data_IF_824336032353
#
_entry.id   IF_824336032353
#
_cell.length_a   1.000
_cell.length_b   1.000
_cell.length_c   1.000
_cell.angle_alpha   90.00
_cell.angle_beta   90.00
_cell.angle_gamma   90.00
#
_symmetry.space_group_name_H-M   'P 1'
#
loop_
_entity.id
_entity.type
_entity.pdbx_description
1 polymer ?
#
# COMPACT_ATOMS: atom_id res chain seq x y z
N UNK A 1 48.62 5.19 18.13
CA UNK A 1 47.89 6.81 18.74
C UNK A 1 46.29 6.07 19.00
N UNK A 2 45.76 6.57 20.27
CA UNK A 2 45.05 6.42 20.64
C UNK A 2 43.61 7.64 20.50
N UNK A 3 42.82 6.91 20.07
CA UNK A 3 41.47 7.87 19.86
C UNK A 3 40.57 8.61 21.43
N UNK A 4 40.63 9.55 21.18
CA UNK A 4 39.86 10.26 22.46
C UNK A 4 38.38 10.03 22.87
N UNK A 5 38.31 9.15 23.81
CA UNK A 5 37.31 9.18 24.96
C UNK A 5 36.03 9.89 24.79
N UNK A 6 35.50 9.96 23.65
CA UNK A 6 33.97 11.50 23.97
C UNK A 6 33.32 10.99 25.22
N UNK A 7 33.47 12.21 26.32
CA UNK A 7 33.09 12.54 27.31
C UNK A 7 31.59 12.42 27.40
N UNK A 8 31.06 11.75 28.41
CA UNK A 8 29.67 11.66 28.24
C UNK A 8 28.90 13.12 28.89
N UNK A 9 28.63 13.51 28.31
CA UNK A 9 28.09 14.57 28.89
C UNK A 9 26.47 14.10 29.68
N UNK A 10 26.75 14.60 31.40
CA UNK A 10 25.68 13.95 31.76
C UNK A 10 24.65 14.91 31.51
N UNK A 11 23.50 14.97 30.94
CA UNK A 11 22.01 15.54 30.94
C UNK A 11 21.64 15.91 32.42
N UNK A 12 21.16 17.15 32.34
CA UNK A 12 20.72 17.63 33.73
C UNK A 12 19.13 16.92 33.62
N UNK A 13 18.06 16.97 35.50
CA UNK A 13 16.73 16.69 35.07
C UNK A 13 16.09 18.00 34.24
N UNK A 14 16.53 18.21 34.52
CA UNK A 14 15.45 19.51 33.13
C UNK A 14 16.51 19.30 32.27
N UNK A 15 16.85 19.16 31.07
CA UNK A 15 17.11 18.48 29.50
C UNK A 15 16.74 17.28 29.86
N UNK A 16 17.01 16.44 30.56
CA UNK A 16 15.83 14.65 30.79
C UNK A 16 14.38 15.41 30.73
N UNK A 17 14.25 16.44 31.35
CA UNK A 17 12.65 16.43 31.74
C UNK A 17 12.26 17.11 30.07
N UNK A 18 12.82 18.38 29.25
CA UNK A 18 12.83 19.03 28.17
C UNK A 18 12.61 17.87 27.25
N UNK A 19 13.82 17.22 27.23
CA UNK A 19 13.83 16.17 26.27
C UNK A 19 12.56 14.84 25.88
N UNK A 20 11.92 15.13 26.98
CA UNK A 20 10.63 14.35 27.35
C UNK A 20 9.27 14.88 27.13
N UNK A 21 9.29 16.40 27.40
CA UNK A 21 8.06 17.27 26.77
C UNK A 21 8.35 17.27 25.09
N UNK A 22 9.12 17.10 23.97
CA UNK A 22 9.57 17.24 23.17
C UNK A 22 8.67 16.21 22.68
N UNK A 23 8.84 14.99 23.16
CA UNK A 23 8.39 14.08 22.44
C UNK A 23 6.61 13.92 22.76
N UNK A 24 6.36 14.69 23.84
CA UNK A 24 4.40 14.57 24.18
C UNK A 24 4.35 15.76 23.97
N UNK A 25 4.09 16.72 23.23
CA UNK A 25 3.46 17.91 23.00
C UNK A 25 2.18 17.51 24.04
N UNK A 26 1.75 18.77 24.89
CA UNK A 26 0.63 18.24 26.10
C UNK A 26 -0.95 19.17 25.70
N UNK A 27 -0.70 19.30 24.26
CA UNK A 27 -2.19 19.18 22.83
C UNK A 27 -1.86 18.87 21.74
N UNK A 28 -2.75 17.51 21.99
CA UNK A 28 -2.84 17.28 20.47
C UNK A 28 -4.49 17.14 20.30
N UNK A 29 -4.57 17.71 18.94
CA UNK A 29 -5.67 17.76 18.35
C UNK A 29 -6.34 16.34 18.41
N UNK A 30 -7.39 16.29 18.87
CA UNK A 30 -8.56 15.12 18.30
C UNK A 30 -8.80 14.91 17.27
N UNK A 31 -9.23 14.08 16.33
CA UNK A 31 -9.25 13.26 15.01
C UNK A 31 -10.14 14.44 14.63
N UNK A 32 -11.39 15.17 15.35
CA UNK A 32 -11.81 16.56 15.03
C UNK A 32 -11.40 17.64 14.66
N UNK A 33 -9.99 17.57 14.83
CA UNK A 33 -9.33 19.54 14.64
C UNK A 33 -8.57 19.15 13.23
N UNK A 34 -8.94 18.14 12.48
CA UNK A 34 -8.48 17.75 11.13
C UNK A 34 -9.28 18.19 10.50
N UNK A 35 -8.98 19.34 9.14
CA UNK A 35 -9.90 20.05 8.18
C UNK A 35 -10.30 18.75 7.30
N UNK A 36 -11.20 18.28 7.81
CA UNK A 36 -12.51 17.14 6.74
C UNK A 36 -12.47 17.67 5.19
N UNK A 37 -11.77 16.75 4.42
CA UNK A 37 -12.87 16.82 3.15
C UNK A 37 -13.43 15.41 2.48
N UNK A 38 -14.29 15.49 1.48
CA UNK A 38 -14.47 14.39 1.07
C UNK A 38 -13.38 13.83 0.41
N UNK A 39 -13.08 12.19 0.45
CA UNK A 39 -12.79 11.56 -0.09
C UNK A 39 -12.60 11.73 -1.78
N UNK A 40 -11.77 12.43 -2.47
CA UNK A 40 -11.81 11.51 -3.96
C UNK A 40 -11.57 11.18 -4.79
N UNK A 41 -11.77 10.24 -5.94
CA UNK A 41 -11.90 9.08 -6.44
C UNK A 41 -10.11 8.84 -6.22
N UNK A 42 -10.36 7.42 -5.90
CA UNK A 42 -8.84 6.65 -5.36
C UNK A 42 -8.06 7.09 -5.95
N UNK A 43 -8.15 6.73 -7.58
CA UNK A 43 -7.10 6.51 -8.58
C UNK A 43 -7.72 7.97 -9.27
N UNK A 44 -6.29 8.50 -9.03
CA UNK A 44 -6.23 9.81 -9.86
C UNK A 44 -4.57 10.00 -10.26
N UNK A 45 -4.98 9.96 -12.25
CA UNK A 45 -4.00 9.99 -13.00
C UNK A 45 -3.11 11.39 -13.07
N UNK A 46 -1.54 11.43 -12.18
CA UNK A 46 -1.03 12.43 -11.83
C UNK A 46 0.71 12.01 -12.00
N UNK A 47 1.21 11.31 -12.84
CA UNK A 47 2.27 10.98 -12.92
C UNK A 47 3.13 11.84 -11.88
N UNK A 48 4.23 11.26 -11.63
CA UNK A 48 5.23 12.10 -10.85
C UNK A 48 6.09 13.24 -12.02
N UNK A 49 6.15 13.86 -12.05
CA UNK A 49 6.72 14.77 -13.44
C UNK A 49 8.40 15.28 -12.91
N UNK A 50 9.05 15.01 -13.67
CA UNK A 50 10.65 14.59 -13.72
C UNK A 50 10.67 16.53 -13.01
N UNK A 51 11.17 16.62 -12.43
CA UNK A 51 11.91 18.09 -11.41
C UNK A 51 13.51 18.38 -11.37
N UNK A 52 13.20 19.67 -11.57
CA UNK A 52 14.64 20.23 -11.10
C UNK A 52 15.46 19.78 -10.10
N UNK A 53 16.28 19.00 -9.74
CA UNK A 53 16.53 19.33 -8.18
C UNK A 53 16.65 20.17 -7.44
N UNK A 54 15.61 19.65 -6.59
CA UNK A 54 15.53 20.99 -5.29
C UNK A 54 17.15 20.90 -4.80
N UNK A 55 17.64 21.85 -5.79
CA UNK A 55 19.19 22.59 -4.98
C UNK A 55 19.19 22.78 -3.69
N UNK A 56 19.46 22.26 -2.77
CA UNK A 56 19.26 22.47 -1.33
C UNK A 56 20.91 22.21 -0.70
N UNK A 57 21.53 22.79 -1.83
CA UNK A 57 23.00 23.02 -1.03
C UNK A 57 23.68 21.15 -0.64
N UNK A 58 22.69 20.41 -0.75
CA UNK A 58 23.28 19.23 -0.09
C UNK A 58 23.95 18.86 -1.18
N UNK A 59 24.87 17.91 -0.65
CA UNK A 59 26.09 17.26 -1.62
C UNK A 59 26.10 16.26 -2.54
N UNK A 60 24.55 15.55 -2.18
CA UNK A 60 24.17 14.12 -2.57
C UNK A 60 23.83 14.24 -3.91
N UNK A 61 23.45 15.05 -4.69
CA UNK A 61 22.64 14.95 -6.01
C UNK A 61 24.56 15.44 -6.86
N UNK A 62 25.30 15.42 -6.39
CA UNK A 62 26.65 15.77 -7.23
C UNK A 62 27.41 14.25 -7.55
N UNK A 63 27.12 14.05 -9.14
CA UNK A 63 28.32 12.81 -9.12
C UNK A 63 26.71 11.49 -9.71
N UNK A 64 25.38 11.98 -9.68
CA UNK A 64 24.63 10.96 -10.35
C UNK A 64 25.04 10.78 -11.69
N UNK A 65 24.82 9.80 -12.05
CA UNK A 65 24.99 8.97 -13.24
C UNK A 65 24.34 9.68 -15.03
N UNK A 66 25.19 10.12 -15.26
CA UNK A 66 24.35 10.86 -16.76
C UNK A 66 23.14 10.47 -16.99
N UNK A 67 22.11 11.49 -17.01
CA UNK A 67 20.49 10.36 -17.96
C UNK A 67 19.98 10.10 -16.61
N UNK A 68 20.23 10.03 -15.09
CA UNK A 68 19.29 10.27 -13.97
C UNK A 68 18.04 11.11 -13.27
N UNK A 69 17.08 10.69 -13.86
CA UNK A 69 15.98 11.55 -13.87
C UNK A 69 15.63 11.73 -12.62
N UNK A 70 15.38 12.75 -11.83
CA UNK A 70 15.39 13.40 -10.40
C UNK A 70 13.62 13.33 -10.26
N UNK A 71 12.87 13.02 -9.61
CA UNK A 71 11.39 13.09 -9.16
C UNK A 71 11.43 13.48 -7.69
N UNK A 72 10.79 14.88 -7.61
CA UNK A 72 10.30 15.28 -6.53
C UNK A 72 8.83 15.09 -6.17
N UNK A 73 8.81 14.78 -4.70
CA UNK A 73 7.15 14.12 -4.12
C UNK A 73 7.28 15.35 -3.21
N UNK A 74 6.00 15.58 -2.80
CA UNK A 74 5.23 16.12 -1.26
C UNK A 74 4.51 15.14 -1.05
N UNK A 75 4.67 14.84 0.70
CA UNK A 75 3.67 14.01 1.11
C UNK A 75 3.74 14.74 2.89
N UNK A 76 2.28 15.24 3.04
CA UNK A 76 2.16 16.00 3.92
C UNK A 76 1.26 15.08 5.30
N UNK A 77 1.47 14.58 5.86
CA UNK A 77 0.69 13.39 6.58
C UNK A 77 -0.37 13.90 7.71
N UNK A 78 -0.97 13.39 8.41
CA UNK A 78 -2.35 13.48 9.03
C UNK A 78 -3.45 15.28 8.27
N UNK A 79 -3.67 14.70 7.10
CA UNK A 79 -4.55 15.43 6.80
C UNK A 79 -5.92 14.44 6.10
N UNK A 80 -6.88 15.18 6.66
CA UNK A 80 -8.13 14.99 7.20
C UNK A 80 -8.88 14.47 5.78
N UNK A 81 -9.50 13.15 5.46
CA UNK A 81 -10.90 13.00 4.50
C UNK A 81 -11.72 12.17 5.00
N UNK A 82 -13.14 12.54 4.53
CA UNK A 82 -13.94 11.77 5.02
C UNK A 82 -14.23 10.51 3.77
N UNK A 83 -14.32 9.09 4.45
CA UNK A 83 -14.73 7.57 3.84
C UNK A 83 -15.84 7.62 3.87
N UNK A 84 -16.71 7.78 2.70
CA UNK A 84 -18.33 7.80 2.59
C UNK A 84 -18.93 6.33 2.70
N UNK A 85 -19.30 5.60 3.49
CA UNK A 85 -20.26 4.33 3.47
C UNK A 85 -21.64 4.49 2.43
N UNK A 86 -21.65 3.40 1.96
CA UNK A 86 -22.67 2.93 0.80
C UNK A 86 -24.01 3.05 1.34
N UNK A 87 -25.25 3.54 1.08
CA UNK A 87 -26.50 3.82 1.70
C UNK A 87 -26.57 2.54 2.04
N UNK A 88 -27.56 2.17 3.15
CA UNK A 88 -27.81 1.20 3.58
C UNK A 88 -26.77 -0.21 4.47
N UNK A 89 -25.78 0.60 4.52
CA UNK A 89 -24.44 0.23 5.21
C UNK A 89 -24.84 -0.12 6.76
N UNK A 90 -24.68 -1.25 6.78
CA UNK A 90 -25.29 -1.37 8.73
C UNK A 90 -24.41 -2.30 9.61
N UNK A 91 -24.54 -2.61 10.55
CA UNK A 91 -23.67 -3.51 11.11
C UNK A 91 -21.95 -2.54 11.85
N UNK A 92 -21.73 -1.38 11.66
CA UNK A 92 -20.99 -0.60 12.22
C UNK A 92 -21.16 -0.96 13.71
N UNK A 93 -20.04 -0.43 14.27
CA UNK A 93 -19.48 -0.74 15.38
C UNK A 93 -19.34 0.87 15.89
N UNK A 94 -19.43 2.01 15.60
CA UNK A 94 -20.41 3.07 15.64
C UNK A 94 -21.65 2.87 15.07
N UNK A 95 -22.25 2.81 15.54
CA UNK A 95 -24.13 2.72 15.24
C UNK A 95 -24.41 3.81 14.74
N UNK A 96 -24.85 3.80 13.69
CA UNK A 96 -25.51 4.36 12.18
C UNK A 96 -24.41 5.46 11.82
N UNK A 97 -23.03 5.01 11.95
CA UNK A 97 -22.38 5.68 10.70
C UNK A 97 -22.29 5.27 9.51
N UNK A 98 -22.53 6.64 8.52
CA UNK A 98 -22.47 6.92 7.47
C UNK A 98 -20.94 7.25 6.98
N UNK A 99 -20.49 7.46 7.51
CA UNK A 99 -19.12 7.74 7.02
C UNK A 99 -18.03 7.31 8.08
N UNK A 100 -16.43 7.40 8.47
CA UNK A 100 -15.36 7.41 9.00
C UNK A 100 -14.56 8.61 8.30
N UNK A 101 -13.65 9.28 9.04
CA UNK A 101 -12.72 10.03 9.19
C UNK A 101 -11.48 8.86 8.44
N UNK A 102 -10.79 9.46 7.54
CA UNK A 102 -9.53 8.68 7.53
C UNK A 102 -8.32 9.64 7.57
N UNK A 103 -7.21 9.38 7.78
CA UNK A 103 -5.57 10.20 7.38
C UNK A 103 -4.81 9.74 6.60
N UNK A 104 -4.72 10.42 5.58
CA UNK A 104 -3.93 10.35 4.35
C UNK A 104 -2.72 11.19 4.43
N UNK A 105 -1.85 10.57 3.47
CA UNK A 105 -0.57 11.45 3.26
C UNK A 105 -0.93 12.11 2.00
N UNK A 106 -1.38 13.34 2.19
CA UNK A 106 -1.86 14.43 1.08
C UNK A 106 -0.71 14.50 0.20
N UNK A 107 -1.12 14.49 -1.30
CA UNK A 107 0.14 15.77 -2.17
C UNK A 107 -0.79 16.91 -2.01
N UNK A 108 0.17 17.82 -2.99
CA UNK A 108 -0.23 19.65 -2.73
C UNK A 108 -1.46 19.54 -3.57
N UNK A 109 -1.84 18.61 -4.62
CA UNK A 109 -2.69 18.79 -5.74
C UNK A 109 -4.34 17.47 -5.35
N UNK A 110 -3.86 16.81 -4.20
CA UNK A 110 -5.16 15.95 -4.09
C UNK A 110 -4.97 15.27 -2.75
N UNK A 111 -6.46 14.74 -1.74
CA UNK A 111 -6.33 14.30 -1.06
C UNK A 111 -7.07 12.76 -0.99
N UNK A 112 -6.37 11.30 -1.42
CA UNK A 112 -7.84 10.20 -1.57
C UNK A 112 -7.36 9.30 -0.43
N UNK A 113 -8.14 8.41 -0.18
CA UNK A 113 -7.88 7.33 0.41
C UNK A 113 -8.17 5.71 -0.11
N UNK A 114 -7.10 5.34 -0.23
CA UNK A 114 -5.83 5.31 -0.61
C UNK A 114 -5.02 6.44 -0.71
N UNK A 115 -3.91 7.01 -0.16
CA UNK A 115 -3.22 8.05 -0.42
C UNK A 115 -2.43 7.72 -1.93
N UNK A 116 -2.49 9.05 -2.81
CA UNK A 116 -2.11 8.83 -4.18
C UNK A 116 -0.90 8.07 -4.45
N UNK A 117 -1.01 7.28 -5.31
CA UNK A 117 -0.17 6.56 -6.14
C UNK A 117 1.35 7.48 -6.39
N UNK A 118 2.45 7.09 -5.97
CA UNK A 118 3.71 7.44 -6.46
C UNK A 118 4.27 6.19 -7.47
N UNK A 119 4.43 7.20 -8.63
CA UNK A 119 4.71 6.47 -9.83
C UNK A 119 5.36 7.05 -10.30
N UNK A 120 6.50 5.87 -10.35
CA UNK A 120 8.11 6.52 -11.46
C UNK A 120 8.34 5.47 -11.69
N UNK A 121 10.10 5.60 -12.44
CA UNK A 121 10.29 4.79 -13.31
C UNK A 121 11.54 4.23 -12.80
N UNK A 122 11.95 3.26 -13.37
CA UNK A 122 13.19 2.37 -12.91
C UNK A 122 14.18 2.82 -12.99
N UNK A 123 15.23 3.11 -11.85
CA UNK A 123 16.52 3.84 -11.75
C UNK A 123 16.14 5.59 -11.62
N UNK A 124 15.30 5.87 -11.82
CA UNK A 124 14.74 7.00 -11.19
C UNK A 124 15.54 7.69 -9.78
N UNK A 125 15.48 8.65 -9.21
CA UNK A 125 15.78 9.19 -7.82
C UNK A 125 14.68 9.69 -7.12
N UNK A 126 13.89 9.60 -6.13
CA UNK A 126 12.84 9.88 -5.49
C UNK A 126 13.36 10.89 -5.03
N UNK A 127 13.18 12.42 -4.83
CA UNK A 127 13.55 13.21 -3.84
C UNK A 127 11.99 13.85 -2.96
N UNK A 128 11.61 13.22 -1.78
CA UNK A 128 10.20 13.30 -1.18
C UNK A 128 10.81 14.26 0.13
N UNK A 129 9.92 15.09 -0.35
CA UNK A 129 9.13 16.32 1.39
C UNK A 129 8.42 15.49 1.98
N UNK A 130 8.93 15.15 3.21
CA UNK A 130 7.58 15.11 4.03
C UNK A 130 7.40 15.70 5.16
N UNK A 131 6.03 16.33 5.72
CA UNK A 131 6.02 16.87 6.84
C UNK A 131 4.49 15.89 6.93
N UNK A 132 4.69 16.90 8.82
CA UNK A 132 3.35 16.60 9.28
C UNK A 132 2.54 17.68 9.49
N UNK A 133 1.36 17.27 9.82
CA UNK A 133 0.17 18.14 10.21
C UNK A 133 0.29 18.56 11.82
N UNK A 134 0.92 18.07 12.82
CA UNK A 134 0.95 17.75 14.15
C UNK A 134 1.98 16.37 14.27
N UNK A 135 3.13 17.30 15.19
CA UNK A 135 3.98 16.17 15.49
C UNK A 135 5.10 15.81 15.02
N UNK A 136 5.93 14.77 15.14
CA UNK A 136 7.04 13.90 14.29
C UNK A 136 6.37 13.05 13.07
N UNK A 137 6.38 12.61 12.28
CA UNK A 137 5.87 11.50 11.07
C UNK A 137 7.41 11.31 10.72
N UNK A 138 6.95 10.11 9.88
CA UNK A 138 8.12 9.39 9.34
C UNK A 138 6.92 8.78 7.99
N UNK A 139 7.77 7.89 6.57
CA UNK A 139 7.26 7.63 5.79
C UNK A 139 8.47 6.42 5.66
N UNK A 140 7.46 5.18 5.63
CA UNK A 140 8.30 4.30 5.18
C UNK A 140 7.87 3.81 3.91
N UNK A 141 9.32 3.19 2.84
CA UNK A 141 9.10 2.64 1.44
C UNK A 141 9.22 1.44 1.60
N UNK A 142 7.98 0.78 2.02
CA UNK A 142 7.88 -0.80 1.87
C UNK A 142 8.48 -1.47 0.30
N UNK A 143 9.69 -1.85 0.82
CA UNK A 143 10.70 -2.92 -0.22
C UNK A 143 11.55 -2.13 -0.80
N UNK A 144 11.28 -1.17 -0.80
CA UNK A 144 12.22 -0.21 -1.35
C UNK A 144 13.74 -0.04 -0.67
N UNK A 145 14.95 -0.09 -1.01
CA UNK A 145 15.81 -0.46 0.14
C UNK A 145 16.82 1.35 0.06
N UNK A 146 16.24 1.87 0.79
CA UNK A 146 16.84 3.27 0.91
C UNK A 146 18.16 3.38 1.82
N UNK A 147 19.07 4.21 2.10
CA UNK A 147 19.54 4.44 3.12
C UNK A 147 19.10 4.43 4.48
N UNK A 148 19.66 4.18 5.66
CA UNK A 148 18.78 3.79 6.77
C UNK A 148 18.28 4.96 7.76
N UNK A 149 18.62 6.40 7.02
CA UNK A 149 18.23 7.81 7.52
C UNK A 149 16.77 8.22 6.57
N UNK A 150 16.70 7.58 5.50
CA UNK A 150 15.59 7.22 4.33
C UNK A 150 14.49 6.64 4.60
N UNK A 151 14.77 5.34 5.41
CA UNK A 151 14.28 4.42 5.66
C UNK A 151 12.49 4.40 6.09
N UNK A 152 12.50 5.81 6.81
CA UNK A 152 11.41 5.95 7.54
C UNK A 152 11.05 4.76 8.80
N UNK A 153 11.82 4.66 9.13
CA UNK A 153 11.46 3.19 10.48
C UNK A 153 11.48 4.41 11.48
N UNK A 154 10.72 4.32 12.25
CA UNK A 154 10.37 4.93 13.75
C UNK A 154 11.86 4.39 14.70
N UNK A 155 12.32 5.41 14.84
CA UNK A 155 13.55 5.37 16.11
C UNK A 155 15.08 5.27 15.62
N UNK A 156 14.75 4.80 14.18
CA UNK A 156 16.02 4.40 13.47
C UNK A 156 16.34 5.38 12.22
N UNK A 157 15.45 6.15 11.74
CA UNK A 157 15.23 7.17 11.10
C UNK A 157 15.09 8.46 11.37
N UNK A 158 15.11 9.38 10.69
CA UNK A 158 14.72 10.95 10.94
C UNK A 158 13.29 11.04 11.29
N UNK A 159 13.04 11.20 12.70
CA UNK A 159 11.18 11.52 12.90
C UNK A 159 11.46 13.22 13.31
N UNK A 160 11.22 14.13 12.03
CA UNK A 160 10.89 15.27 11.85
C UNK A 160 9.80 15.85 11.58
N UNK A 161 9.42 17.25 12.31
CA UNK A 161 8.04 17.50 11.42
C UNK A 161 8.03 17.89 10.14
N UNK A 162 9.33 18.31 9.33
CA UNK A 162 9.35 18.34 8.67
C UNK A 162 11.34 17.64 8.12
N UNK A 163 11.07 16.55 6.77
CA UNK A 163 12.56 16.05 6.46
C UNK A 163 12.27 16.13 4.88
N UNK A 164 13.54 15.37 4.54
CA UNK A 164 13.65 15.53 3.03
C UNK A 164 14.16 13.92 3.21
N UNK A 165 13.71 13.20 2.35
CA UNK A 165 13.94 11.48 2.07
C UNK A 165 14.68 11.50 0.45
N UNK A 166 16.11 10.80 0.57
CA UNK A 166 16.30 10.65 -1.03
C UNK A 166 16.43 8.99 -1.32
N UNK A 167 15.96 8.39 -2.50
CA UNK A 167 16.63 6.86 -2.55
C UNK A 167 16.45 6.48 -3.90
N UNK A 168 16.90 6.06 -4.78
CA UNK A 168 16.92 5.67 -6.14
C UNK A 168 16.04 4.31 -6.24
N UNK A 169 15.24 4.30 -6.91
CA UNK A 169 13.89 2.81 -7.34
C UNK A 169 14.52 2.30 -8.25
N UNK A 170 15.44 1.25 -8.05
CA UNK A 170 16.39 0.31 -9.02
C UNK A 170 15.89 -0.98 -9.67
N UNK A 171 14.70 -1.20 -8.99
CA UNK A 171 14.14 -1.87 -9.45
C UNK A 171 12.23 -1.98 -9.71
N UNK A 172 11.87 -2.35 -11.07
CA UNK A 172 10.36 -2.16 -11.48
C UNK A 172 9.73 -3.33 -10.67
N UNK A 173 8.62 -2.45 -9.45
CA UNK A 173 7.62 -3.46 -9.13
C UNK A 173 6.49 -2.65 -8.55
N UNK A 174 5.77 -3.28 -7.85
CA UNK A 174 4.77 -2.65 -7.12
C UNK A 174 5.25 -2.90 -5.63
N UNK A 175 5.72 -1.90 -5.25
CA UNK A 175 5.60 -1.11 -3.81
C UNK A 175 4.46 -0.46 -2.77
N UNK A 176 4.49 0.09 -1.59
CA UNK A 176 3.70 0.77 -1.13
C UNK A 176 4.43 1.71 0.15
N UNK A 177 3.90 2.89 0.32
CA UNK A 177 4.92 3.17 1.53
C UNK A 177 3.86 3.96 2.51
N UNK A 178 3.99 3.84 4.00
CA UNK A 178 3.08 4.11 4.93
C UNK A 178 3.66 4.87 6.51
N UNK A 179 3.36 5.66 6.74
CA UNK A 179 3.35 5.45 8.58
C UNK A 179 3.88 4.96 8.91
N UNK A 180 5.62 4.96 9.29
CA UNK A 180 5.73 4.28 10.41
C UNK A 180 6.02 4.80 11.79
N UNK A 181 5.46 5.56 12.43
CA UNK A 181 5.56 6.12 13.90
C UNK A 181 4.22 5.52 14.08
N UNK A 182 3.85 5.04 15.57
CA UNK A 182 2.71 4.22 15.83
C UNK A 182 1.46 3.45 14.69
N UNK A 183 2.38 2.89 14.08
CA UNK A 183 1.88 2.28 12.32
C UNK A 183 0.61 1.41 12.74
N UNK A 184 0.07 0.68 14.16
CA UNK A 184 -1.22 0.07 14.31
C UNK A 184 -2.04 1.17 14.50
N UNK A 185 -1.88 2.35 14.62
CA UNK A 185 -3.54 3.62 14.60
C UNK A 185 -2.96 4.01 13.18
N UNK A 186 -1.68 4.23 13.21
CA UNK A 186 -1.41 5.32 12.06
C UNK A 186 -1.87 4.76 10.30
N UNK A 187 -1.45 3.35 10.64
CA UNK A 187 -2.05 2.52 9.08
C UNK A 187 -3.36 2.16 9.13
N UNK A 188 -4.39 1.73 10.10
CA UNK A 188 -4.97 2.04 10.47
C UNK A 188 -6.24 2.95 9.86
N UNK A 189 -5.85 4.15 10.38
CA UNK A 189 -6.54 5.67 9.91
C UNK A 189 -6.41 6.01 8.44
N UNK A 190 -5.41 5.25 7.67
CA UNK A 190 -5.25 4.98 6.14
C UNK A 190 -3.97 5.92 5.58
N UNK A 191 -2.51 5.90 6.35
CA UNK A 191 -1.37 6.33 6.46
C UNK A 191 -0.69 5.59 5.67
N UNK A 192 -1.43 5.38 4.21
CA UNK A 192 -0.76 4.44 3.49
C UNK A 192 -0.98 4.85 2.00
N UNK A 193 -0.38 4.54 1.08
CA UNK A 193 -0.49 4.35 -0.63
C UNK A 193 0.56 3.79 -1.16
N UNK A 194 0.15 3.18 -2.45
CA UNK A 194 0.98 2.58 -3.82
C UNK A 194 2.04 3.47 -3.75
N UNK A 195 3.43 2.71 -4.40
CA UNK A 195 4.56 2.87 -4.84
C UNK A 195 4.97 2.05 -5.39
N UNK A 196 4.63 2.48 -7.30
CA UNK A 196 5.30 1.80 -8.64
C UNK A 196 6.27 2.20 -9.00
N UNK A 197 7.04 1.21 -9.36
CA UNK A 197 8.35 1.54 -10.39
C UNK A 197 8.28 0.49 -11.61
N UNK A 198 7.80 1.60 -12.44
CA UNK A 198 7.61 0.98 -14.27
C UNK A 198 8.77 0.57 -14.80
N UNK A 199 9.04 -0.42 -15.27
CA UNK A 199 10.18 -0.32 -16.11
C UNK A 199 10.41 0.05 -17.07
N UNK A 200 11.73 -0.02 -17.25
CA UNK A 200 12.47 1.09 -17.99
C UNK A 200 12.39 0.55 -19.44
N UNK A 201 11.20 -0.13 -20.13
CA UNK A 201 11.26 -0.69 -21.15
C UNK A 201 10.83 0.24 -22.54
N UNK A 202 11.39 -0.53 -23.10
CA UNK A 202 11.32 0.11 -24.86
C UNK A 202 9.91 0.64 -24.80
N UNK A 203 9.55 1.01 -25.66
CA UNK A 203 7.74 2.03 -26.60
C UNK A 203 7.19 0.71 -27.07
N UNK A 204 5.82 0.34 -26.98
CA UNK A 204 4.86 -0.21 -26.85
C UNK A 204 5.44 -0.36 -28.83
N UNK A 205 5.33 -1.81 -29.60
CA UNK A 205 5.57 -2.23 -30.84
C UNK A 205 4.53 -2.43 -31.49
N UNK A 206 4.61 -0.91 -32.56
CA UNK A 206 3.29 -1.41 -33.84
C UNK A 206 1.77 -0.29 -33.20
N UNK A 207 2.20 0.31 -32.24
CA UNK A 207 1.34 1.71 -32.35
C UNK A 207 1.63 3.12 -32.49
N UNK A 208 0.49 3.84 -32.58
CA UNK A 208 0.91 4.81 -33.82
C UNK A 208 1.45 5.59 -32.15
N UNK A 209 0.84 5.88 -31.12
CA UNK A 209 1.17 6.56 -30.26
C UNK A 209 2.12 5.83 -29.55
N UNK A 210 3.25 6.10 -28.93
CA UNK A 210 4.33 5.56 -27.97
C UNK A 210 3.71 5.52 -26.62
N UNK A 211 3.56 4.07 -26.00
CA UNK A 211 3.15 4.23 -24.65
C UNK A 211 4.55 4.31 -23.57
N UNK A 212 4.68 4.90 -23.14
CA UNK A 212 6.29 5.33 -22.19
C UNK A 212 5.92 5.70 -20.57
N UNK A 213 6.70 5.08 -20.06
CA UNK A 213 7.03 4.78 -18.60
C UNK A 213 7.29 6.87 -18.03
N UNK A 214 6.48 6.85 -17.59
CA UNK A 214 6.07 6.31 -15.91
C UNK A 214 3.87 6.38 -16.62
N UNK A 215 3.20 5.18 -16.80
CA UNK A 215 2.39 4.99 -17.43
C UNK A 215 1.16 5.41 -16.08
N UNK A 216 0.26 5.75 -17.34
CA UNK A 216 -0.86 6.52 -16.39
C UNK A 216 -1.83 5.00 -15.34
N UNK A 217 -1.67 5.65 -14.07
CA UNK A 217 -2.94 4.99 -13.27
C UNK A 217 -3.99 4.01 -14.17
N UNK A 218 -4.02 2.74 -14.34
CA UNK A 218 -5.06 1.90 -14.63
C UNK A 218 -5.05 1.90 -16.32
N UNK A 219 -4.36 2.58 -16.71
CA UNK A 219 -4.24 2.52 -18.40
C UNK A 219 -3.69 1.54 -19.28
N UNK A 220 -3.03 1.65 -20.03
CA UNK A 220 -2.20 1.02 -21.14
C UNK A 220 0.04 1.07 -20.39
N UNK A 221 0.43 -0.05 -19.93
CA UNK A 221 1.72 -0.19 -19.70
C UNK A 221 2.16 -1.46 -20.09
N UNK A 222 3.49 -1.71 -19.42
CA UNK A 222 3.94 -2.90 -19.22
C UNK A 222 4.76 -3.41 -18.18
N UNK A 223 4.66 -4.82 -17.76
CA UNK A 223 5.23 -5.14 -16.33
C UNK A 223 6.49 -5.56 -16.58
N UNK A 224 7.35 -6.03 -15.91
CA UNK A 224 8.45 -7.09 -15.92
C UNK A 224 8.02 -8.46 -15.65
N UNK A 225 8.66 -9.33 -16.20
CA UNK A 225 8.65 -10.61 -15.83
C UNK A 225 9.41 -11.93 -16.25
N UNK A 226 9.80 -12.72 -16.11
CA UNK A 226 10.39 -13.71 -17.10
C UNK A 226 10.01 -14.48 -18.43
N UNK A 227 11.11 -14.96 -19.54
CA UNK A 227 10.76 -15.08 -20.78
C UNK A 227 10.14 -15.70 -20.86
N UNK A 228 9.79 -17.25 -20.48
CA UNK A 228 9.01 -18.15 -20.51
C UNK A 228 7.59 -18.01 -19.52
N UNK A 229 7.19 -16.77 -19.20
CA UNK A 229 5.64 -16.81 -18.69
C UNK A 229 4.88 -17.41 -19.26
N UNK A 230 3.91 -18.06 -18.53
CA UNK A 230 2.77 -18.97 -19.05
C UNK A 230 1.72 -18.03 -19.52
N UNK A 231 1.52 -18.60 -20.96
CA UNK A 231 -0.01 -17.49 -21.38
C UNK A 231 0.29 -16.55 -22.37
N UNK A 232 1.60 -15.89 -21.92
CA UNK A 232 2.19 -14.66 -22.88
C UNK A 232 3.27 -14.46 -23.71
N UNK A 233 3.45 -13.65 -24.24
CA UNK A 233 4.66 -13.52 -25.29
C UNK A 233 5.52 -12.70 -24.98
N UNK A 234 6.49 -12.60 -23.19
CA UNK A 234 7.19 -11.43 -23.20
C UNK A 234 8.36 -10.73 -24.38
N UNK A 235 8.63 -9.94 -23.93
CA UNK A 235 9.78 -9.24 -25.18
C UNK A 235 10.92 -8.81 -23.69
N UNK A 236 11.95 -8.81 -25.05
CA UNK A 236 13.47 -8.44 -23.94
C UNK A 236 13.60 -6.84 -23.91
N UNK A 237 13.94 -6.65 -23.03
CA UNK A 237 14.37 -4.96 -22.15
C UNK A 237 16.09 -4.95 -23.05
N UNK A 238 15.77 -4.66 -23.93
CA UNK A 238 17.45 -4.26 -24.99
C UNK A 238 18.93 -3.73 -24.21
N UNK A 239 17.58 -2.73 -23.04
CA UNK A 239 19.03 -1.48 -22.85
C UNK A 239 19.10 -2.29 -21.15
N UNK A 240 18.88 -2.91 -20.83
CA UNK A 240 18.98 -3.79 -19.71
C UNK A 240 20.42 -4.39 -19.67
N UNK A 241 21.60 -3.71 -18.17
CA UNK A 241 22.61 -4.22 -18.36
C UNK A 241 23.27 -4.59 -17.20
N UNK A 242 23.69 -5.80 -16.78
CA UNK A 242 24.35 -6.33 -15.21
C UNK A 242 25.11 -7.53 -16.16
N UNK A 243 26.12 -6.87 -15.25
CA UNK A 243 27.50 -8.22 -15.75
C UNK A 243 27.72 -9.18 -15.17
N UNK A 244 26.28 -9.49 -13.95
CA UNK A 244 26.20 -10.91 -13.51
C UNK A 244 24.89 -11.69 -14.36
N UNK A 245 24.22 -10.96 -15.40
CA UNK A 245 23.07 -11.51 -15.62
C UNK A 245 23.07 -10.89 -17.31
N UNK A 246 24.50 -11.47 -17.96
CA UNK A 246 24.23 -10.67 -19.12
C UNK A 246 23.18 -10.72 -20.18
N UNK A 247 23.20 -9.75 -21.30
CA UNK A 247 21.82 -10.14 -22.14
C UNK A 247 21.93 -11.20 -22.63
N UNK A 248 20.22 -11.81 -22.76
CA UNK A 248 20.56 -13.50 -23.55
C UNK A 248 20.13 -14.47 -22.50
N UNK A 249 20.92 -13.84 -20.91
CA UNK A 249 20.63 -15.25 -19.79
C UNK A 249 19.35 -15.56 -19.89
N UNK A 250 19.06 -16.92 -18.95
CA UNK A 250 17.67 -17.66 -18.75
C UNK A 250 17.55 -16.50 -17.78
N UNK A 251 17.42 -15.51 -16.93
CA UNK A 251 17.22 -14.87 -15.99
C UNK A 251 17.36 -13.30 -16.24
N UNK A 252 17.49 -12.94 -17.59
CA UNK A 252 17.23 -11.86 -18.27
C UNK A 252 15.90 -11.06 -18.23
N UNK A 253 15.30 -9.96 -17.60
CA UNK A 253 14.19 -9.11 -17.46
C UNK A 253 13.72 -9.34 -18.93
N UNK A 254 12.34 -9.63 -19.02
CA UNK A 254 11.63 -9.00 -19.61
C UNK A 254 10.40 -8.20 -19.45
N UNK A 255 9.48 -7.90 -20.35
CA UNK A 255 8.55 -7.42 -19.95
C UNK A 255 7.44 -7.94 -21.20
N UNK A 256 6.15 -7.79 -20.41
CA UNK A 256 4.63 -7.94 -20.90
C UNK A 256 3.86 -6.93 -21.00
N UNK A 257 3.27 -6.40 -22.29
CA UNK A 257 2.30 -5.35 -22.45
C UNK A 257 0.94 -6.23 -21.90
N UNK A 258 0.62 -4.81 -21.30
CA UNK A 258 -0.83 -5.30 -20.80
C UNK A 258 -1.76 -3.59 -21.10
N UNK A 259 -3.30 -4.10 -21.28
CA UNK A 259 -4.19 -2.93 -22.28
C UNK A 259 -4.96 -2.27 -20.56
N UNK A 260 -4.92 -2.62 -19.73
CA UNK A 260 -5.90 -1.94 -18.67
C UNK A 260 -5.16 -3.09 -17.29
N UNK A 261 -4.94 -1.74 -16.31
CA UNK A 261 -4.06 -1.71 -14.87
C UNK A 261 -5.70 -1.70 -13.93
N UNK A 262 -5.84 -3.11 -13.12
CA UNK A 262 -6.42 -2.84 -11.97
C UNK A 262 -4.97 -2.51 -10.87
N UNK A 263 -5.35 -1.35 -9.57
CA UNK A 263 -4.88 -1.32 -8.57
C UNK A 263 -5.93 -1.59 -7.61
N UNK A 264 -5.87 -2.97 -7.10
CA UNK A 264 -6.48 -3.52 -6.22
C UNK A 264 -5.61 -3.45 -4.55
N UNK A 265 -6.01 -2.36 -3.61
CA UNK A 265 -5.60 -2.10 -2.14
C UNK A 265 -6.89 -2.68 -1.51
N UNK A 266 -6.62 -3.46 -0.77
CA UNK A 266 -7.79 -4.48 -0.33
C UNK A 266 -7.53 -4.01 1.27
N UNK A 267 -8.24 -3.34 2.12
CA UNK A 267 -8.07 -3.02 3.50
C UNK A 267 -9.69 -3.53 3.90
N UNK A 268 -9.38 -3.60 5.48
CA UNK A 268 -10.56 -4.14 6.75
C UNK A 268 -10.05 -2.46 7.82
N UNK A 269 -11.39 -2.04 8.12
CA UNK A 269 -11.55 -0.54 8.77
C UNK A 269 -12.35 -1.11 10.06
N UNK A 270 -11.96 -0.94 11.43
CA UNK A 270 -13.05 -0.62 12.55
C UNK A 270 -13.18 0.39 12.88
N UNK A 271 -14.98 0.75 12.27
CA UNK A 271 -15.01 2.38 12.80
C UNK A 271 -14.73 2.69 14.11
N UNK A 272 -14.58 1.72 15.06
CA UNK A 272 -14.20 2.14 16.80
C UNK A 272 -13.11 2.74 16.72
N UNK A 273 -12.03 3.07 16.09
CA UNK A 273 -10.73 2.60 16.39
C UNK A 273 -10.67 4.18 15.73
N UNK A 274 -11.39 4.88 14.68
CA UNK A 274 -11.74 5.67 14.03
C UNK A 274 -12.31 6.92 14.86
N UNK A 275 -12.51 6.62 16.01
CA UNK A 275 -13.08 7.56 16.94
C UNK A 275 -11.77 7.82 18.48
N UNK A 276 -10.96 7.60 17.86
CA UNK A 276 -9.85 7.39 19.01
C UNK A 276 -8.93 8.72 19.04
N UNK A 277 -7.93 9.14 19.73
CA UNK A 277 -6.90 10.36 19.48
C UNK A 277 -5.86 9.72 18.96
N UNK A 278 -4.81 10.21 18.03
CA UNK A 278 -3.92 10.44 17.58
C UNK A 278 -2.55 9.87 17.56
N UNK A 279 -3.05 9.52 19.44
CA UNK A 279 -1.34 9.22 20.22
C UNK A 279 -2.12 8.01 20.73
N UNK A 280 -3.35 7.22 20.02
CA UNK A 280 -3.85 6.00 20.71
C UNK A 280 -2.60 4.56 21.04
N UNK A 281 -2.45 4.14 21.79
CA UNK A 281 -1.63 3.15 21.58
C UNK A 281 -2.15 1.88 22.42
N UNK A 282 -1.55 0.53 22.23
CA UNK A 282 -1.70 -0.88 22.60
C UNK A 282 -1.28 -1.01 23.98
N UNK A 283 -2.03 -1.74 24.75
CA UNK A 283 -1.41 -1.82 26.31
C UNK A 283 -0.74 -2.84 26.50
N UNK A 284 0.50 -2.51 27.07
CA UNK A 284 1.59 -3.69 27.49
C UNK A 284 0.57 -4.43 28.55
N UNK A 285 -0.54 -4.41 28.91
CA UNK A 285 -0.93 -5.46 29.50
C UNK A 285 -2.41 -6.13 29.34
N UNK A 286 -2.31 -7.70 28.58
CA UNK A 286 -3.45 -8.49 28.80
C UNK A 286 -3.71 -8.99 30.30
N UNK A 287 -5.15 -8.15 30.88
CA UNK A 287 -6.27 -8.73 32.00
C UNK A 287 -5.92 -10.44 31.37
N UNK A 288 -6.31 -10.96 32.93
CA UNK A 288 -6.57 -12.35 32.85
C UNK A 288 -8.25 -13.09 32.41
N UNK A 289 -8.17 -13.12 31.32
CA UNK A 289 -9.70 -13.43 30.31
C UNK A 289 -10.37 -14.01 31.37
N UNK A 290 -11.50 -13.91 31.70
CA UNK A 290 -12.67 -15.23 32.50
C UNK A 290 -12.82 -16.19 31.15
N UNK A 291 -12.62 -16.25 30.09
CA UNK A 291 -12.34 -17.58 29.17
C UNK A 291 -11.39 -16.90 28.17
N UNK A 292 -10.03 -18.05 28.72
CA UNK A 292 -9.29 -18.02 27.34
C UNK A 292 -9.54 -18.14 26.11
N UNK A 293 -10.35 -18.82 25.78
CA UNK A 293 -11.13 -19.42 24.31
C UNK A 293 -12.22 -18.22 23.84
N UNK A 294 -12.40 -17.01 24.51
CA UNK A 294 -13.36 -16.12 24.43
C UNK A 294 -12.35 -14.89 24.40
N UNK A 295 -12.01 -14.00 23.26
CA UNK A 295 -11.25 -12.71 22.86
C UNK A 295 -12.24 -11.61 23.76
N UNK A 296 -13.47 -11.59 23.77
CA UNK A 296 -14.49 -11.02 24.44
C UNK A 296 -14.58 -10.56 25.75
N UNK A 297 -13.99 -11.77 26.92
CA UNK A 297 -13.54 -11.57 27.83
C UNK A 297 -12.24 -11.16 28.09
N UNK A 298 -11.47 -11.02 27.30
CA UNK A 298 -9.97 -10.09 27.28
C UNK A 298 -10.25 -8.84 28.02
N UNK A 299 -9.81 -8.38 29.07
CA UNK A 299 -10.00 -6.88 29.69
C UNK A 299 -8.31 -6.10 29.25
N UNK A 300 -8.54 -5.69 28.32
CA UNK A 300 -7.49 -4.82 28.63
C UNK A 300 -7.03 -3.51 29.65
N UNK A 301 -6.44 -4.19 30.43
CA UNK A 301 -6.65 -2.57 31.50
C UNK A 301 -5.44 -1.95 31.38
N UNK A 302 -5.35 -0.82 30.82
CA UNK A 302 -4.46 0.14 30.91
C UNK A 302 -3.22 0.36 32.10
N UNK A 303 -2.10 0.29 32.25
CA UNK A 303 -1.36 1.08 34.08
C UNK A 303 -2.44 1.82 34.50
N UNK A 304 -2.60 2.23 35.69
CA UNK A 304 -3.27 3.06 36.13
C UNK A 304 -3.38 4.79 36.05
N UNK A 305 -4.14 5.24 35.30
CA UNK A 305 -3.37 6.91 34.34
C UNK A 305 -3.36 6.51 33.12
N UNK A 306 -3.16 5.79 32.37
CA UNK A 306 -3.22 5.68 30.70
C UNK A 306 -4.38 5.46 30.29
N UNK A 307 -4.84 6.11 29.08
CA UNK A 307 -5.41 5.97 28.17
C UNK A 307 -5.59 4.82 27.20
N UNK A 308 -4.21 4.08 27.51
CA UNK A 308 -3.95 2.89 25.96
C UNK A 308 -3.89 1.63 26.56
N UNK A 309 -4.79 0.71 25.60
CA UNK A 309 -4.61 -0.47 25.60
C UNK A 309 -6.09 -0.91 24.68
N UNK A 310 -6.34 0.72 23.93
CA UNK A 310 -7.92 0.10 23.08
C UNK A 310 -7.56 -0.51 21.81
N UNK A 311 -6.11 -0.06 20.77
CA UNK A 311 -5.64 -0.85 20.06
C UNK A 311 -5.70 -2.70 19.95
N UNK A 312 -5.63 -3.02 21.16
CA UNK A 312 -5.47 -4.62 20.61
C UNK A 312 -6.69 -5.10 20.71
N UNK A 313 -7.83 -4.22 20.76
CA UNK A 313 -9.22 -5.23 20.47
C UNK A 313 -9.85 -4.79 18.83
N UNK A 314 -8.68 -5.17 18.10
CA UNK A 314 -9.51 -4.99 16.08
C UNK A 314 -10.46 -5.85 15.78
N UNK A 315 -11.69 -4.82 15.40
CA UNK A 315 -12.78 -5.79 14.66
C UNK A 315 -13.41 -5.20 13.78
N UNK A 316 -12.85 -5.12 12.55
CA UNK A 316 -13.13 -4.51 11.59
C UNK A 316 -14.51 -4.58 10.86
N UNK A 317 -15.15 -3.80 10.40
CA UNK A 317 -17.04 -3.98 10.58
C UNK A 317 -16.85 -3.18 8.88
N UNK A 318 -15.84 -2.24 8.61
CA UNK A 318 -16.14 -2.29 6.77
C UNK A 318 -14.52 -2.51 6.26
N UNK A 319 -14.89 -3.07 4.83
CA UNK A 319 -13.89 -3.81 3.89
C UNK A 319 -14.11 -2.96 2.81
N UNK A 320 -13.06 -2.74 1.47
CA UNK A 320 -12.92 -1.96 0.68
C UNK A 320 -12.14 -2.49 -0.24
N UNK A 321 -12.05 -2.06 -1.73
CA UNK A 321 -11.52 -2.12 -2.94
C UNK A 321 -10.47 -0.67 -2.87
N UNK A 322 -9.69 -0.85 -2.70
CA UNK A 322 -8.64 0.99 -3.35
C UNK A 322 -9.64 2.30 -2.89
N UNK A 323 -9.99 2.12 -0.99
CA UNK A 323 -10.77 2.93 -1.46
C UNK A 323 -12.17 3.37 -1.01
N UNK A 324 -12.63 2.43 -2.20
CA UNK A 324 -14.40 2.16 -2.22
C UNK A 324 -14.55 1.55 -1.20
N UNK A 325 -15.73 1.38 -0.39
CA UNK A 325 -16.27 0.38 0.56
C UNK A 325 -17.27 -0.38 -0.26
N UNK A 326 -17.19 -2.12 0.25
CA UNK A 326 -18.08 -2.67 -0.22
C UNK A 326 -19.62 -2.61 0.55
N UNK A 327 -20.81 -2.27 0.00
CA UNK A 327 -21.86 -2.50 0.80
C UNK A 327 -22.04 -3.79 1.27
N UNK A 328 -22.52 -4.17 2.50
CA UNK A 328 -22.73 -5.19 3.14
C UNK A 328 -21.69 -6.07 3.29
N UNK A 329 -20.18 -5.72 3.06
CA UNK A 329 -19.04 -6.86 3.11
C UNK A 329 -19.09 -7.31 4.29
N UNK A 330 -19.33 -6.96 5.55
CA UNK A 330 -19.25 -7.44 6.96
C UNK A 330 -19.86 -8.45 7.20
N UNK A 331 -19.39 -9.84 7.68
CA UNK A 331 -19.87 -10.91 8.28
C UNK A 331 -19.30 -10.90 9.83
N UNK A 332 -20.70 -11.02 10.72
CA UNK A 332 -20.19 -11.64 12.34
C UNK A 332 -19.37 -12.37 12.29
N UNK A 333 -18.40 -12.35 13.38
CA UNK A 333 -17.56 -13.28 13.59
C UNK A 333 -18.17 -14.71 14.17
N UNK A 334 -18.12 -15.57 14.08
CA UNK A 334 -18.29 -16.76 14.22
C UNK A 334 -19.68 -17.43 13.44
N UNK A 335 -20.71 -16.40 12.68
CA UNK A 335 -21.50 -16.79 11.99
C UNK A 335 -21.32 -17.63 10.50
N UNK A 336 -22.12 -18.03 10.25
CA UNK A 336 -22.55 -18.21 8.82
C UNK A 336 -23.13 -17.07 7.78
N UNK A 337 -22.49 -16.62 6.70
CA UNK A 337 -22.77 -15.06 6.05
C UNK A 337 -24.48 -15.10 5.91
N UNK A 338 -24.88 -14.75 6.57
CA UNK A 338 -26.28 -14.31 6.04
C UNK A 338 -26.77 -13.27 5.11
N UNK A 339 -25.89 -13.10 3.72
CA UNK A 339 -25.97 -13.19 2.47
C UNK A 339 -25.15 -13.94 1.84
N UNK A 340 -25.41 -14.10 0.94
CA UNK A 340 -24.81 -15.33 -0.27
C UNK A 340 -23.82 -13.87 -0.79
N UNK A 341 -22.57 -14.78 -1.37
CA UNK A 341 -21.45 -14.42 -2.17
C UNK A 341 -22.01 -13.02 -3.09
N UNK A 342 -22.61 -14.16 -3.76
CA UNK A 342 -23.33 -13.54 -5.24
C UNK A 342 -24.45 -11.89 -5.22
N UNK A 343 -24.88 -11.99 -3.93
CA UNK A 343 -25.66 -10.65 -4.06
C UNK A 343 -25.18 -9.87 -4.11
N UNK A 344 -23.58 -9.61 -3.45
CA UNK A 344 -23.47 -8.36 -3.28
C UNK A 344 -22.97 -7.65 -4.43
N UNK A 345 -23.24 -6.55 -4.29
CA UNK A 345 -23.01 -5.33 -5.60
C UNK A 345 -21.41 -5.04 -5.35
N UNK A 346 -21.26 -5.90 -6.71
CA UNK A 346 -19.66 -5.70 -7.02
C UNK A 346 -19.03 -3.99 -6.69
N UNK A 347 -18.13 -3.79 -6.33
CA UNK A 347 -17.09 -2.47 -6.37
C UNK A 347 -16.65 -2.06 -7.94
N UNK A 348 -16.81 -0.90 -8.18
CA UNK A 348 -16.77 -0.58 -9.40
C UNK A 348 -16.09 1.19 -9.54
N UNK A 349 -14.88 1.38 -10.53
CA UNK A 349 -14.26 2.81 -10.42
C UNK A 349 -13.07 2.41 -11.19
N UNK A 350 -12.96 3.87 -11.72
CA UNK A 350 -11.53 4.17 -12.43
C UNK A 350 -10.34 3.31 -12.13
N UNK A 351 -9.46 2.28 -12.77
CA UNK A 351 -8.40 1.43 -12.15
C UNK A 351 -9.20 0.19 -11.30
N UNK A 352 -10.12 -0.41 -11.00
CA UNK A 352 -10.71 -1.29 -9.96
C UNK A 352 -10.95 -2.35 -10.61
N UNK A 353 -12.56 -2.02 -11.30
CA UNK A 353 -13.02 -2.26 -12.44
C UNK A 353 -13.02 -2.45 -13.61
N UNK A 354 -12.59 -3.08 -14.82
CA UNK A 354 -11.98 -2.88 -15.58
C UNK A 354 -12.75 -3.45 -17.25
N UNK A 355 -13.29 -2.81 -18.74
CA UNK A 355 -13.52 -3.63 -19.62
C UNK A 355 -12.66 -3.44 -20.34
N UNK A 356 -12.24 -5.06 -20.67
CA UNK A 356 -11.83 -5.00 -22.02
C UNK A 356 -11.95 -6.30 -22.52
N UNK A 357 -11.10 -5.96 -24.32
CA UNK A 357 -11.68 -7.14 -25.26
C UNK A 357 -11.35 -8.18 -25.33
N UNK A 358 -11.81 -9.13 -25.54
CA UNK A 358 -10.94 -10.94 -25.76
C UNK A 358 -9.74 -10.61 -26.86
N UNK A 359 -8.77 -11.56 -26.36
CA UNK A 359 -7.52 -11.11 -26.70
C UNK A 359 -6.61 -9.78 -25.54
N UNK A 360 -7.38 -9.27 -24.78
CA UNK A 360 -6.29 -8.35 -24.59
C UNK A 360 -6.12 -8.56 -23.00
N UNK A 361 -4.91 -7.92 -22.16
CA UNK A 361 -4.28 -8.43 -20.99
C UNK A 361 -4.62 -7.71 -20.11
N UNK A 362 -5.14 -7.72 -18.90
CA UNK A 362 -4.94 -6.78 -17.46
C UNK A 362 -4.06 -6.93 -16.65
N UNK A 363 -2.91 -6.12 -16.05
CA UNK A 363 -2.76 -6.42 -15.08
C UNK A 363 -3.26 -5.66 -13.56
N UNK A 364 -2.99 -6.82 -13.44
CA UNK A 364 -3.73 -6.80 -11.49
C UNK A 364 -2.49 -6.59 -10.50
N UNK A 365 -2.32 -5.29 -10.18
CA UNK A 365 -1.34 -4.85 -9.11
C UNK A 365 -2.19 -5.07 -7.38
N UNK A 366 -2.30 -5.97 -6.61
CA UNK A 366 -2.62 -6.43 -5.42
C UNK A 366 -1.88 -6.16 -4.15
N UNK A 367 -2.11 -5.39 -3.20
CA UNK A 367 -1.95 -5.26 -1.98
C UNK A 367 -2.46 -5.40 -1.08
N UNK A 368 -2.54 -5.91 0.05
CA UNK A 368 -3.40 -6.78 1.32
C UNK A 368 -2.61 -5.83 2.22
N UNK A 369 -3.52 -4.25 2.19
CA UNK A 369 -3.22 -3.30 3.51
C UNK A 369 -4.28 -3.66 4.95
N UNK A 370 -5.30 -4.43 4.85
CA UNK A 370 -5.59 -4.88 5.60
C UNK A 370 -4.70 -5.37 7.10
N UNK A 371 -5.56 -5.62 7.99
CA UNK A 371 -4.58 -6.33 9.25
C UNK A 371 -5.07 -7.69 9.38
N UNK A 372 -6.46 -8.17 8.19
CA UNK A 372 -7.00 -9.44 8.13
C UNK A 372 -5.98 -10.11 7.22
N UNK A 373 -5.80 -11.40 7.56
CA UNK A 373 -5.57 -12.29 6.15
C UNK A 373 -6.35 -11.96 5.20
N UNK A 374 -6.39 -12.04 3.78
CA UNK A 374 -7.36 -11.90 2.69
C UNK A 374 -6.85 -12.80 2.20
N UNK A 375 -7.74 -13.54 1.55
CA UNK A 375 -8.12 -14.72 0.51
C UNK A 375 -9.16 -14.26 -0.87
N UNK A 376 -8.33 -14.78 -1.62
CA UNK A 376 -8.47 -13.89 -3.08
C UNK A 376 -8.99 -15.08 -3.83
N UNK A 377 -10.19 -15.46 -5.15
CA UNK A 377 -10.70 -16.24 -5.84
C UNK A 377 -11.26 -15.10 -6.72
N UNK A 378 -10.43 -15.44 -8.42
CA UNK A 378 -10.60 -15.18 -9.20
C UNK A 378 -11.35 -15.59 -10.34
N UNK A 379 -12.41 -15.07 -11.48
CA UNK A 379 -13.21 -15.00 -12.14
C UNK A 379 -12.39 -15.80 -13.24
N UNK A 380 -11.21 -15.60 -13.54
CA UNK A 380 -10.41 -16.08 -14.72
C UNK A 380 -8.91 -16.22 -14.50
N UNK A 381 -8.22 -17.29 -15.35
CA UNK A 381 -7.24 -17.74 -15.16
C UNK A 381 -6.07 -16.43 -14.84
N UNK A 382 -5.44 -16.20 -13.70
CA UNK A 382 -4.72 -15.31 -13.35
C UNK A 382 -2.62 -15.60 -13.52
N UNK A 383 -1.75 -15.17 -13.96
CA UNK A 383 -0.45 -15.55 -13.93
C UNK A 383 0.24 -14.76 -13.34
N UNK A 384 0.82 -15.16 -11.91
CA UNK A 384 1.35 -14.54 -10.73
C UNK A 384 2.59 -14.05 -11.40
N UNK A 385 3.24 -13.11 -11.64
CA UNK A 385 4.54 -12.21 -12.31
C UNK A 385 5.38 -11.89 -11.75
N UNK A 386 4.78 -11.32 -10.40
CA UNK A 386 5.81 -10.53 -9.15
C UNK A 386 5.31 -11.13 -7.76
N UNK A 387 6.05 -10.69 -6.93
CA UNK A 387 5.81 -11.14 -5.43
C UNK A 387 6.48 -9.84 -5.12
N UNK A 388 5.66 -9.19 -3.83
CA UNK A 388 6.49 -8.09 -2.81
C UNK A 388 7.39 -7.58 -3.38
N UNK A 389 6.79 -6.77 -5.05
CA UNK A 389 7.69 -5.73 -6.00
C UNK A 389 8.73 -6.12 -6.53
N UNK A 390 8.86 -7.67 -6.74
CA UNK A 390 10.23 -8.73 -7.50
C UNK A 390 9.50 -9.40 -8.42
N UNK A 391 9.95 -9.12 -9.76
CA UNK A 391 9.55 -10.09 -10.65
C UNK A 391 9.67 -11.45 -10.52
N UNK A 392 9.02 -12.76 -10.59
CA UNK A 392 9.63 -13.96 -10.38
C UNK A 392 10.03 -14.49 -11.63
N UNK A 393 11.41 -15.05 -11.63
CA UNK A 393 12.15 -16.04 -12.46
C UNK A 393 13.04 -15.04 -13.31
N UNK A 394 13.65 -13.75 -12.92
CA UNK A 394 14.29 -13.32 -13.35
C UNK A 394 15.37 -12.89 -12.60
N UNK A 395 16.64 -12.21 -12.53
CA UNK A 395 17.61 -11.71 -11.31
C UNK A 395 16.74 -11.29 -10.19
N UNK A 396 17.70 -11.33 -9.29
CA UNK A 396 18.90 -12.37 -8.78
C UNK A 396 18.79 -13.21 -8.37
N UNK A 397 17.33 -13.70 -8.04
CA UNK A 397 16.94 -14.86 -7.44
C UNK A 397 16.08 -15.79 -8.47
N UNK A 398 16.14 -15.57 -9.76
CA UNK A 398 15.41 -16.20 -10.88
C UNK A 398 15.93 -17.80 -11.15
N UNK A 399 16.55 -18.25 -10.10
CA UNK A 399 16.76 -19.78 -10.21
C UNK A 399 15.91 -20.75 -9.12
N UNK A 400 15.24 -19.62 -7.75
CA UNK A 400 14.69 -20.06 -7.31
C UNK A 400 13.41 -19.72 -7.16
N UNK A 401 12.84 -18.99 -8.12
CA UNK A 401 10.88 -18.41 -8.56
C UNK A 401 10.75 -18.17 -9.94
N UNK A 402 9.89 -18.39 -10.33
CA UNK A 402 9.13 -18.46 -11.68
C UNK A 402 7.88 -17.99 -11.17
N UNK A 403 7.00 -17.02 -12.82
CA UNK A 403 6.06 -17.37 -12.86
C UNK A 403 4.95 -18.73 -12.84
N UNK A 404 3.65 -18.42 -11.76
CA UNK A 404 2.40 -19.14 -12.23
C UNK A 404 1.43 -19.03 -12.25
N UNK A 405 0.76 -20.01 -12.56
CA UNK A 405 -0.33 -19.49 -12.93
C UNK A 405 -1.70 -19.88 -11.48
N UNK A 406 -2.36 -19.26 -11.40
CA UNK A 406 -3.70 -19.24 -10.33
C UNK A 406 -5.12 -19.59 -11.37
N UNK A 407 -5.47 -21.07 -11.08
CA UNK A 407 -6.61 -21.03 -12.40
C UNK A 407 -7.57 -20.46 -11.61
N UNK A 408 -9.14 -20.36 -12.17
CA UNK A 408 -10.25 -19.56 -12.01
C UNK A 408 -11.03 -20.30 -11.22
N UNK A 409 -11.15 -19.81 -9.96
CA UNK A 409 -11.97 -20.64 -8.79
C UNK A 409 -11.18 -21.18 -7.79
N UNK A 410 -9.64 -21.38 -7.85
CA UNK A 410 -9.11 -21.59 -7.17
C UNK A 410 -8.42 -19.95 -6.08
N UNK A 411 -8.76 -20.70 -4.90
CA UNK A 411 -8.32 -19.69 -4.03
C UNK A 411 -7.01 -19.57 -3.37
N UNK A 412 -6.42 -17.95 -2.76
CA UNK A 412 -5.51 -18.38 -2.61
C UNK A 412 -4.81 -17.12 -1.33
N UNK A 413 -4.43 -17.40 -0.56
CA UNK A 413 -3.84 -16.18 0.93
C UNK A 413 -3.10 -15.34 0.69
N UNK A 414 -2.87 -13.91 1.06
CA UNK A 414 -1.63 -13.16 1.38
C UNK A 414 -2.08 -12.44 2.57
N UNK A 415 -1.08 -12.35 3.83
CA UNK A 415 -0.65 -12.05 5.20
C UNK A 415 -1.04 -10.32 4.76
N UNK A 416 -0.98 -9.75 5.71
CA UNK A 416 -1.43 -8.06 5.94
C UNK A 416 0.49 -7.49 4.72
N UNK A 417 0.59 -6.47 4.77
CA UNK A 417 1.51 -5.88 3.66
C UNK A 417 2.26 -6.45 2.38
N UNK A 418 1.93 -7.69 2.31
CA UNK A 418 1.95 -8.61 0.89
C UNK A 418 1.58 -8.12 -0.23
N UNK A 419 2.56 -8.28 -1.06
CA UNK A 419 1.90 -7.59 -3.16
C UNK A 419 2.13 -8.68 -3.76
N UNK A 420 1.27 -9.01 -5.04
CA UNK A 420 1.25 -9.61 -5.65
C UNK A 420 1.11 -9.10 -6.97
N UNK A 421 1.23 -9.24 -8.43
CA UNK A 421 1.11 -8.51 -9.67
C UNK A 421 0.73 -9.79 -10.62
N UNK A 422 -0.49 -10.13 -10.88
CA UNK A 422 -1.10 -10.40 -11.52
C UNK A 422 -1.25 -10.22 -12.72
N UNK A 423 -1.17 -11.07 -14.51
CA UNK A 423 -1.40 -10.56 -15.38
C UNK A 423 -2.84 -11.87 -15.61
N UNK A 424 -3.60 -11.10 -16.36
CA UNK A 424 -4.65 -12.20 -16.30
C UNK A 424 -5.25 -11.51 -18.26
N UNK A 425 -5.27 -12.71 -19.02
CA UNK A 425 -5.42 -12.91 -20.53
C UNK A 425 -7.23 -13.16 -20.97
N UNK A 426 -7.54 -12.13 -21.03
CA UNK A 426 -9.11 -11.86 -21.54
C UNK A 426 -9.46 -13.03 -22.56
N UNK A 427 -9.94 -14.49 -22.40
CA UNK A 427 -9.93 -15.39 -23.48
C UNK A 427 -11.20 -15.66 -23.67
N UNK A 428 -12.39 -15.05 -22.91
CA UNK A 428 -13.75 -15.01 -23.27
C UNK A 428 -14.38 -14.00 -22.85
N UNK A 429 -15.49 -13.63 -23.66
CA UNK A 429 -16.20 -12.65 -23.38
C UNK A 429 -17.07 -13.14 -22.02
N UNK A 430 -17.80 -11.58 -20.60
CA UNK A 430 -18.43 -11.64 -19.75
C UNK A 430 -18.11 -11.03 -19.13
N UNK A 431 -18.67 -10.85 -17.88
CA UNK A 431 -18.24 -10.40 -16.64
C UNK A 431 -17.86 -11.23 -15.62
N UNK A 432 -16.50 -11.12 -15.22
CA UNK A 432 -15.88 -12.16 -14.31
C UNK A 432 -15.55 -11.47 -12.94
N UNK A 433 -16.42 -12.09 -11.89
CA UNK A 433 -16.02 -11.90 -10.57
C UNK A 433 -14.77 -12.10 -10.03
N UNK A 434 -14.00 -11.30 -9.30
CA UNK A 434 -13.22 -11.36 -8.18
C UNK A 434 -13.64 -11.20 -7.01
N UNK A 435 -13.20 -11.92 -6.24
CA UNK A 435 -13.47 -12.35 -4.73
C UNK A 435 -12.24 -12.02 -3.85
N UNK A 436 -12.44 -11.21 -2.39
CA UNK A 436 -12.02 -10.95 -1.54
C UNK A 436 -12.47 -11.61 -0.03
N UNK A 437 -11.73 -12.16 0.81
CA UNK A 437 -12.71 -12.56 1.56
C UNK A 437 -11.37 -12.32 3.20
N UNK A 438 -12.06 -11.77 4.04
CA UNK A 438 -11.15 -11.05 5.30
C UNK A 438 -11.04 -12.52 6.81
N UNK A 439 -9.99 -12.27 6.95
CA UNK A 439 -10.35 -13.71 8.00
C UNK A 439 -9.02 -13.05 9.18
N UNK A 440 -9.52 -13.35 10.23
CA UNK A 440 -8.86 -12.88 11.92
C UNK A 440 -7.96 -13.31 11.61
N UNK A 441 -6.61 -12.96 11.76
CA UNK A 441 -5.31 -13.45 12.38
C UNK A 441 -5.18 -14.54 13.15
N UNK A 442 -5.73 -14.58 14.14
CA UNK A 442 -5.48 -14.72 15.59
C UNK A 442 -6.86 -15.89 15.73
N UNK A 443 -7.91 -15.85 15.11
CA UNK A 443 -9.18 -17.15 15.29
C UNK A 443 -8.99 -17.98 13.81
N UNK A 444 -8.59 -16.86 12.50
CA UNK A 444 -9.55 -17.81 11.21
C UNK A 444 -10.43 -17.45 10.61
N UNK A 445 -11.21 -16.80 11.60
CA UNK A 445 -12.70 -16.72 11.19
C UNK A 445 -13.07 -15.72 9.71
N UNK A 446 -13.55 -15.69 9.17
CA UNK A 446 -14.46 -14.68 8.21
C UNK A 446 -14.59 -13.49 8.73
N UNK A 447 -14.53 -12.45 8.84
CA UNK A 447 -15.29 -11.28 8.78
C UNK A 447 -15.65 -10.22 8.19
N UNK A 448 -15.37 -10.30 6.83
CA UNK A 448 -15.86 -9.97 6.07
C UNK A 448 -15.63 -9.92 4.45
N UNK A 449 -15.62 -9.18 3.50
CA UNK A 449 -15.73 -9.76 1.83
C UNK A 449 -15.58 -8.48 1.35
N UNK A 450 -15.47 -8.34 -0.16
CA UNK A 450 -15.31 -7.11 -1.03
C UNK A 450 -15.20 -8.05 -2.44
N UNK A 451 -15.73 -7.65 -3.57
CA UNK A 451 -15.85 -7.94 -4.55
C UNK A 451 -15.65 -6.67 -5.61
N UNK A 452 -14.90 -7.30 -6.66
CA UNK A 452 -14.89 -6.40 -8.05
C UNK A 452 -15.12 -7.48 -9.39
N UNK A 453 -14.91 -6.63 -10.63
CA UNK A 453 -15.12 -7.17 -12.02
C UNK A 453 -14.62 -6.64 -12.62
N UNK A 454 -14.25 -8.01 -13.96
CA UNK A 454 -13.64 -7.49 -15.08
C UNK A 454 -14.57 -8.04 -16.13
N UNK A 455 -14.96 -7.17 -16.88
CA UNK A 455 -15.61 -6.94 -17.76
C UNK A 455 -15.20 -7.36 -19.31
N UNK A 456 -15.04 -8.94 -19.96
CA UNK A 456 -14.64 -9.00 -21.44
C UNK A 456 -15.87 -8.93 -22.14
N UNK A 457 -15.46 -8.00 -23.02
CA UNK A 457 -16.31 -7.67 -24.15
C UNK A 457 -15.97 -8.22 -25.48
N UNK A 458 -17.12 -9.11 -26.65
CA UNK A 458 -16.27 -9.57 -27.49
C UNK A 458 -15.18 -9.02 -28.35
#
# INVERSE_FOLDING_TARGET
MALPVIARQKLTAREKRDFFKHWFPPNNPNAAALDLVPAVAPIVDDPVAPTTIINDGSPSLNGLPAGTTVRGIQRDLLNGVTLNFPAGTTGTRVPGATSTQMWVLASPSVRTFPSKTVRVVENDVVQAQISGKTGTHTIHWHGIEPMAMSDGVGKQSFELSAFKAQFAVNQAGNYFYHCHKNTVLHFEMGLYGLLIVDPKAPAFPGTPQQVLPPFTDGGRGCCMTAKNTPGFTPRAIDSFTDANFPKGSQFAPHVVDYDAECLWVVDDIDTLWHTFGVNEAMANAFGNPANPADINTFVFTPPAGAGHGQLNDFRPDIFCITGIVQANGGVPEGTIPAIPDDALTPITGPGISATVRVGQTVLVRLLNASYCTSQFTFGLDATCVAMDGRPLGVRAEGKYSKPFVIPAGRPFRLTTARRNDFLIKATKAGTFRFKTEFFTMYRGFKVGRAITTITVVP
#
